data_IF_250816434955
#
_entry.id   IF_250816434955
#
_cell.length_a   1.000
_cell.length_b   1.000
_cell.length_c   1.000
_cell.angle_alpha   90.00
_cell.angle_beta   90.00
_cell.angle_gamma   90.00
#
_symmetry.space_group_name_H-M   'P 1'
#
loop_
_entity.id
_entity.type
_entity.pdbx_description
1 polymer ?
#
# COMPACT_ATOMS: atom_id res chain seq x y z
N UNK A 1 53.67 -41.54 -23.11
CA UNK A 1 52.55 -41.93 -22.61
C UNK A 1 52.37 -40.50 -21.88
N UNK A 2 51.52 -39.52 -22.00
CA UNK A 2 50.74 -39.82 -23.16
C UNK A 2 49.33 -38.35 -23.92
N UNK A 3 48.86 -38.98 -24.99
CA UNK A 3 48.78 -37.79 -25.30
C UNK A 3 47.61 -36.89 -25.35
N UNK A 4 47.52 -35.68 -25.04
CA UNK A 4 46.75 -34.31 -24.80
C UNK A 4 45.53 -34.27 -26.89
N UNK A 5 44.63 -34.65 -26.62
CA UNK A 5 43.79 -34.68 -27.53
C UNK A 5 42.92 -33.05 -27.90
N UNK A 6 43.19 -32.20 -28.36
CA UNK A 6 42.00 -31.39 -28.90
C UNK A 6 41.25 -32.02 -30.13
N UNK A 7 39.88 -31.35 -29.60
CA UNK A 7 38.60 -31.76 -30.14
C UNK A 7 37.77 -30.41 -30.37
N UNK A 8 37.99 -29.90 -31.38
CA UNK A 8 36.91 -28.50 -31.49
C UNK A 8 35.44 -28.69 -31.12
N UNK A 9 34.45 -27.79 -31.22
CA UNK A 9 33.38 -27.09 -31.66
C UNK A 9 32.40 -28.17 -32.04
N UNK A 10 31.20 -28.49 -31.17
CA UNK A 10 30.02 -28.13 -31.45
C UNK A 10 29.06 -26.87 -30.92
N UNK A 11 28.39 -26.52 -32.18
CA UNK A 11 27.72 -25.41 -31.27
C UNK A 11 26.17 -25.81 -31.14
N UNK A 12 25.57 -25.29 -29.98
CA UNK A 12 24.28 -25.68 -28.97
C UNK A 12 23.67 -24.29 -29.12
N UNK A 13 22.51 -24.19 -29.10
CA UNK A 13 21.78 -22.85 -29.19
C UNK A 13 21.42 -22.39 -27.44
N UNK A 14 21.45 -21.51 -27.20
CA UNK A 14 21.53 -20.26 -25.83
C UNK A 14 19.98 -21.16 -25.02
N UNK A 15 19.97 -22.05 -25.44
CA UNK A 15 18.51 -22.83 -24.43
C UNK A 15 18.58 -22.52 -22.71
N UNK A 16 17.72 -21.46 -22.30
CA UNK A 16 17.29 -21.39 -21.24
C UNK A 16 17.36 -21.37 -19.68
N UNK A 17 18.97 -21.59 -19.65
CA UNK A 17 19.69 -22.10 -18.55
C UNK A 17 19.59 -20.73 -17.17
N UNK A 18 19.14 -19.56 -17.52
CA UNK A 18 19.34 -18.73 -16.33
C UNK A 18 18.55 -18.77 -15.26
N UNK A 19 18.84 -18.54 -13.96
CA UNK A 19 18.84 -19.32 -12.67
C UNK A 19 17.45 -18.42 -11.86
N UNK A 20 16.57 -17.98 -12.74
CA UNK A 20 15.65 -17.12 -11.86
C UNK A 20 14.05 -18.02 -12.12
N UNK A 21 14.33 -19.36 -12.94
CA UNK A 21 13.09 -20.16 -13.31
C UNK A 21 12.89 -20.65 -11.94
N UNK A 22 12.71 -20.30 -10.82
CA UNK A 22 12.24 -21.36 -9.83
C UNK A 22 12.30 -20.28 -8.47
N UNK A 23 12.19 -18.67 -8.59
CA UNK A 23 12.12 -17.91 -7.67
C UNK A 23 10.35 -17.72 -7.55
N UNK A 24 9.53 -18.55 -7.86
CA UNK A 24 8.21 -18.69 -7.17
C UNK A 24 8.06 -18.23 -6.31
N UNK A 25 6.46 -17.73 -5.43
CA UNK A 25 6.78 -17.14 -4.24
C UNK A 25 7.11 -18.45 -3.32
N UNK A 26 8.31 -18.48 -2.08
CA UNK A 26 9.08 -19.06 -1.40
C UNK A 26 7.63 -20.20 -0.84
N UNK A 27 7.93 -21.51 -1.08
CA UNK A 27 6.94 -21.88 -0.29
C UNK A 27 6.43 -21.89 1.62
N UNK A 28 7.02 -20.87 1.75
CA UNK A 28 6.66 -20.45 3.27
C UNK A 28 6.40 -18.84 3.34
N UNK A 29 6.34 -18.42 1.75
CA UNK A 29 5.96 -17.10 2.31
C UNK A 29 4.58 -17.01 3.06
N UNK A 30 4.55 -15.74 4.04
CA UNK A 30 3.16 -15.92 5.30
C UNK A 30 3.37 -16.86 6.40
N UNK A 31 4.47 -18.21 6.13
CA UNK A 31 4.69 -19.00 7.48
C UNK A 31 6.19 -18.35 8.20
N UNK A 32 6.13 -16.67 7.53
CA UNK A 32 7.33 -16.24 8.41
C UNK A 32 7.13 -16.27 10.02
N UNK A 33 8.01 -15.53 10.74
CA UNK A 33 7.70 -15.59 12.44
C UNK A 33 6.67 -14.76 12.74
N UNK A 34 6.91 -13.65 12.37
CA UNK A 34 5.75 -12.53 12.63
C UNK A 34 4.44 -12.66 12.23
N UNK A 35 4.04 -13.23 11.27
CA UNK A 35 2.69 -13.70 10.68
C UNK A 35 2.27 -15.06 11.60
N UNK A 36 3.12 -15.60 11.87
CA UNK A 36 2.62 -16.40 12.60
C UNK A 36 2.79 -16.18 14.40
N UNK A 37 3.38 -15.52 14.79
CA UNK A 37 3.11 -14.41 15.90
C UNK A 37 1.73 -14.10 16.47
N UNK A 38 1.45 -12.88 14.84
CA UNK A 38 0.20 -12.46 14.67
C UNK A 38 -0.94 -13.23 14.69
N UNK A 39 -0.68 -13.99 13.82
CA UNK A 39 -1.85 -15.26 14.65
C UNK A 39 -2.16 -15.74 15.17
N UNK A 40 -1.25 -16.75 16.18
CA UNK A 40 -0.95 -17.04 17.58
C UNK A 40 -1.99 -15.88 18.43
N UNK A 41 -1.59 -14.65 17.92
CA UNK A 41 -2.52 -13.31 18.84
C UNK A 41 -3.75 -13.45 18.60
N UNK A 42 -4.11 -13.31 18.08
CA UNK A 42 -5.30 -13.16 17.30
C UNK A 42 -6.57 -14.53 17.66
N UNK A 43 -5.26 -15.58 17.62
CA UNK A 43 -6.47 -16.70 17.85
C UNK A 43 -6.35 -17.17 19.32
N UNK A 44 -5.44 -16.91 20.14
CA UNK A 44 -5.15 -16.83 21.45
C UNK A 44 -6.35 -15.69 22.27
N UNK A 45 -6.63 -14.32 21.70
CA UNK A 45 -7.84 -13.58 21.85
C UNK A 45 -9.05 -14.05 21.58
N UNK A 46 -9.46 -14.70 20.41
CA UNK A 46 -10.53 -15.35 19.84
C UNK A 46 -11.16 -17.09 21.30
N UNK A 47 -9.56 -17.84 21.63
CA UNK A 47 -9.95 -18.29 22.54
C UNK A 47 -10.44 -17.96 24.02
N UNK A 48 -10.25 -17.14 24.14
CA UNK A 48 -10.21 -16.76 25.33
C UNK A 48 -11.71 -15.88 25.33
N UNK A 49 -12.13 -14.82 24.43
CA UNK A 49 -13.65 -14.69 24.40
C UNK A 49 -14.55 -16.11 24.02
N UNK A 50 -13.85 -17.30 23.33
CA UNK A 50 -15.06 -18.32 23.35
C UNK A 50 -14.92 -18.83 25.11
N UNK A 51 -13.86 -19.03 25.77
CA UNK A 51 -13.58 -19.32 26.89
C UNK A 51 -14.48 -18.32 28.03
N UNK A 52 -14.26 -17.15 27.83
CA UNK A 52 -15.04 -16.79 28.88
C UNK A 52 -16.68 -16.40 28.35
N UNK A 53 -17.16 -16.87 27.42
CA UNK A 53 -18.19 -16.59 26.42
C UNK A 53 -19.12 -17.66 26.83
N UNK A 54 -18.30 -18.72 26.89
CA UNK A 54 -19.26 -20.09 27.81
C UNK A 54 -18.98 -20.53 28.96
N UNK A 55 -17.84 -19.87 29.26
CA UNK A 55 -17.66 -19.63 30.79
C UNK A 55 -18.83 -18.75 31.66
N UNK A 56 -19.54 -17.71 31.21
CA UNK A 56 -20.54 -17.02 31.77
C UNK A 56 -21.84 -17.50 30.99
N UNK A 57 -21.79 -18.43 29.96
CA UNK A 57 -22.96 -19.13 29.31
C UNK A 57 -22.99 -19.91 30.27
N UNK A 58 -22.63 -21.06 30.27
CA UNK A 58 -22.72 -22.44 31.18
C UNK A 58 -22.51 -22.66 32.36
N UNK A 59 -22.11 -21.56 33.40
CA UNK A 59 -21.83 -21.31 35.06
C UNK A 59 -23.46 -21.57 35.14
N UNK A 60 -23.58 -22.38 36.31
CA UNK A 60 -24.57 -22.70 37.50
C UNK A 60 -24.51 -21.77 38.89
N UNK A 61 -22.90 -21.46 38.98
CA UNK A 61 -23.07 -20.53 40.67
C UNK A 61 -23.63 -19.27 40.71
N UNK A 62 -23.45 -18.46 39.75
CA UNK A 62 -24.52 -17.41 39.98
C UNK A 62 -25.52 -17.53 39.19
N UNK A 63 -26.65 -16.85 39.28
CA UNK A 63 -28.02 -17.07 38.71
C UNK A 63 -28.03 -15.80 37.76
N UNK A 64 -27.15 -15.81 37.09
CA UNK A 64 -27.74 -14.60 35.45
C UNK A 64 -29.08 -15.15 34.71
N UNK A 65 -29.71 -14.11 34.44
CA UNK A 65 -30.62 -14.10 33.56
C UNK A 65 -30.33 -14.33 32.38
N UNK A 66 -31.66 -15.55 31.95
CA UNK A 66 -31.31 -15.56 30.37
C UNK A 66 -30.45 -14.64 29.64
N UNK A 67 -31.09 -13.36 29.46
CA UNK A 67 -30.57 -12.08 28.93
C UNK A 67 -28.84 -11.71 28.98
N UNK A 68 -28.45 -11.65 30.29
CA UNK A 68 -27.14 -11.65 30.29
C UNK A 68 -26.26 -13.32 29.71
N UNK A 69 -26.49 -14.20 29.67
CA UNK A 69 -26.30 -15.75 29.01
C UNK A 69 -26.58 -15.66 27.76
N UNK A 70 -27.56 -15.25 26.85
CA UNK A 70 -27.36 -14.80 25.77
C UNK A 70 -26.47 -13.22 25.61
N UNK A 71 -26.45 -12.36 25.68
CA UNK A 71 -25.44 -11.64 25.66
C UNK A 71 -24.09 -11.93 25.75
N UNK A 72 -23.28 -12.78 26.80
CA UNK A 72 -22.10 -13.48 26.84
C UNK A 72 -21.88 -14.34 25.52
N UNK A 73 -22.71 -15.19 24.75
CA UNK A 73 -22.32 -15.55 23.48
C UNK A 73 -22.11 -14.69 22.23
N UNK A 74 -22.64 -13.39 22.41
CA UNK A 74 -21.98 -11.99 21.45
C UNK A 74 -20.97 -11.92 21.96
N UNK A 75 -20.25 -12.25 22.41
CA UNK A 75 -18.72 -12.58 22.41
C UNK A 75 -18.17 -13.42 21.58
N UNK A 76 -18.62 -14.59 20.73
CA UNK A 76 -18.12 -15.06 19.88
C UNK A 76 -18.20 -14.64 18.62
N UNK A 77 -18.88 -13.73 18.13
CA UNK A 77 -18.71 -12.84 16.82
C UNK A 77 -20.53 -12.12 16.82
N UNK A 78 -20.03 -11.24 16.11
CA UNK A 78 -20.96 -10.19 16.17
C UNK A 78 -22.46 -10.88 15.54
N UNK A 79 -23.61 -11.07 16.29
CA UNK A 79 -24.58 -11.57 16.46
C UNK A 79 -24.71 -12.52 16.78
N UNK A 80 -23.69 -13.52 17.18
CA UNK A 80 -23.73 -15.01 17.97
C UNK A 80 -24.95 -15.14 18.90
N UNK A 81 -25.47 -14.29 19.93
CA UNK A 81 -26.33 -13.96 21.43
C UNK A 81 -28.10 -14.08 20.62
N UNK A 82 -27.81 -13.43 19.18
CA UNK A 82 -29.45 -13.87 18.95
C UNK A 82 -29.46 -15.30 18.57
N UNK A 83 -28.39 -16.31 18.07
CA UNK A 83 -28.70 -17.61 18.28
C UNK A 83 -29.12 -17.87 19.65
N UNK A 84 -28.61 -17.42 20.88
CA UNK A 84 -29.14 -17.91 22.21
C UNK A 84 -31.12 -17.21 22.49
N UNK A 85 -31.11 -16.27 21.97
CA UNK A 85 -32.61 -15.72 21.99
C UNK A 85 -33.32 -16.58 21.25
N UNK A 86 -32.74 -17.77 20.47
CA UNK A 86 -33.79 -18.60 19.43
C UNK A 86 -35.31 -18.11 19.37
N UNK A 87 -35.66 -16.71 18.88
CA UNK A 87 -37.26 -16.29 18.88
C UNK A 87 -37.10 -15.33 17.02
N UNK A 88 -38.06 -15.31 16.72
CA UNK A 88 -37.64 -14.58 15.06
C UNK A 88 -37.33 -13.10 15.23
N UNK A 89 -37.68 -12.75 16.75
CA UNK A 89 -36.80 -11.12 16.32
C UNK A 89 -35.56 -11.51 16.31
N UNK A 90 -35.05 -12.23 17.17
CA UNK A 90 -33.23 -12.33 17.11
C UNK A 90 -32.98 -13.22 15.82
N UNK A 91 -33.67 -13.70 15.14
CA UNK A 91 -33.66 -13.95 13.30
C UNK A 91 -33.30 -13.16 12.98
N UNK A 92 -34.48 -11.99 12.95
CA UNK A 92 -34.14 -11.20 12.02
C UNK A 92 -32.83 -10.16 12.62
N UNK A 93 -32.60 -9.73 13.59
CA UNK A 93 -31.18 -8.86 13.97
C UNK A 93 -30.03 -9.91 13.57
N UNK A 94 -30.13 -11.15 14.07
CA UNK A 94 -28.55 -11.91 13.08
C UNK A 94 -28.84 -11.49 11.44
N UNK A 95 -29.53 -11.83 10.96
CA UNK A 95 -29.49 -11.27 9.57
C UNK A 95 -29.57 -10.34 9.42
N UNK A 96 -29.96 -9.03 9.97
CA UNK A 96 -29.64 -7.72 9.71
C UNK A 96 -28.01 -7.20 10.21
N UNK A 97 -27.67 -7.71 11.32
CA UNK A 97 -26.38 -7.91 11.72
C UNK A 97 -25.33 -8.29 10.83
N UNK A 98 -25.37 -9.52 10.19
CA UNK A 98 -24.75 -10.05 9.16
C UNK A 98 -24.63 -9.19 7.80
N UNK A 99 -25.75 -8.90 7.01
CA UNK A 99 -26.30 -7.57 6.47
C UNK A 99 -25.74 -6.44 6.49
N UNK A 100 -25.42 -5.98 7.93
CA UNK A 100 -24.83 -4.87 7.71
C UNK A 100 -23.32 -4.83 7.82
N UNK A 101 -22.81 -6.25 8.24
CA UNK A 101 -20.90 -6.09 7.83
C UNK A 101 -20.20 -5.77 6.64
N UNK A 102 -21.06 -6.06 5.70
CA UNK A 102 -20.09 -5.57 4.49
C UNK A 102 -20.47 -3.87 4.12
N UNK A 103 -21.25 -3.30 4.80
CA UNK A 103 -21.80 -1.88 4.51
C UNK A 103 -20.62 -1.24 5.83
N UNK A 104 -20.61 -1.64 7.18
CA UNK A 104 -19.53 -1.59 7.92
C UNK A 104 -17.84 -1.39 7.65
N UNK A 105 -17.73 -2.64 7.15
CA UNK A 105 -16.69 -2.94 6.22
C UNK A 105 -16.73 -1.94 4.83
N UNK A 106 -17.19 -1.66 4.34
CA UNK A 106 -17.16 -0.32 3.22
C UNK A 106 -17.19 0.74 4.05
N UNK A 107 -17.84 1.16 5.45
CA UNK A 107 -17.85 2.45 5.75
C UNK A 107 -16.19 2.69 6.49
N UNK A 108 -15.81 1.56 6.80
CA UNK A 108 -14.58 1.56 7.49
C UNK A 108 -13.55 1.46 6.41
N UNK A 109 -13.37 0.69 5.35
CA UNK A 109 -11.97 1.28 4.17
C UNK A 109 -12.33 2.34 3.54
N UNK A 110 -13.29 2.59 3.32
CA UNK A 110 -13.48 4.11 2.26
C UNK A 110 -13.21 5.22 3.53
N UNK A 111 -14.48 5.79 4.70
CA UNK A 111 -13.76 6.56 5.44
C UNK A 111 -12.87 6.12 6.63
N UNK A 112 -12.16 5.60 6.42
CA UNK A 112 -11.05 5.02 7.54
C UNK A 112 -11.17 4.70 9.21
N UNK A 113 -12.67 4.63 9.40
CA UNK A 113 -13.31 4.51 10.45
C UNK A 113 -13.86 3.53 10.76
N UNK A 114 -12.72 2.65 11.90
CA UNK A 114 -12.41 1.70 12.51
C UNK A 114 -13.35 0.95 13.67
N UNK A 115 -14.13 2.69 13.74
CA UNK A 115 -15.53 2.59 15.16
C UNK A 115 -16.87 1.95 14.05
N UNK A 116 -16.25 1.48 12.99
CA UNK A 116 -17.85 0.58 12.22
C UNK A 116 -18.30 -0.72 12.85
N UNK A 117 -17.24 -1.53 12.34
CA UNK A 117 -17.35 -2.97 12.78
C UNK A 117 -17.56 -3.46 14.08
N UNK A 118 -16.95 -2.39 15.18
CA UNK A 118 -17.34 -2.24 16.33
C UNK A 118 -18.54 -1.87 16.84
N UNK A 119 -19.27 -0.70 16.54
CA UNK A 119 -20.34 -0.50 16.80
C UNK A 119 -21.43 -2.03 15.95
N UNK A 120 -20.88 -2.40 15.10
CA UNK A 120 -21.77 -3.43 14.60
C UNK A 120 -21.70 -4.60 15.70
N UNK A 121 -20.95 -4.79 16.13
CA UNK A 121 -20.66 -5.78 16.93
C UNK A 121 -21.41 -5.61 18.48
N UNK A 122 -20.66 -4.38 18.93
CA UNK A 122 -21.57 -4.25 20.50
C UNK A 122 -22.72 -4.09 20.41
N UNK A 123 -23.81 -3.17 19.36
CA UNK A 123 -25.03 -2.95 18.86
C UNK A 123 -25.77 -4.49 18.78
N UNK A 124 -24.83 -5.60 18.40
CA UNK A 124 -25.48 -6.82 18.42
C UNK A 124 -25.63 -7.72 19.96
N UNK A 125 -24.66 -7.45 20.19
CA UNK A 125 -24.79 -7.73 21.95
C UNK A 125 -25.69 -6.92 22.42
N UNK A 126 -25.38 -5.76 22.71
CA UNK A 126 -26.79 -4.48 22.86
C UNK A 126 -28.09 -4.98 22.84
N UNK A 127 -28.06 -5.74 21.50
CA UNK A 127 -29.59 -6.00 21.01
C UNK A 127 -30.07 -6.86 21.35
N UNK A 128 -29.24 -8.29 21.45
CA UNK A 128 -29.58 -9.38 22.53
C UNK A 128 -29.98 -9.32 23.66
N UNK A 129 -29.28 -8.57 24.78
CA UNK A 129 -30.37 -8.10 25.92
C UNK A 129 -31.32 -7.74 25.64
N UNK A 130 -31.70 -7.01 24.76
CA UNK A 130 -33.36 -6.42 24.65
C UNK A 130 -34.07 -7.84 24.41
N UNK A 131 -33.63 -8.49 23.36
CA UNK A 131 -34.66 -9.39 22.59
C UNK A 131 -34.79 -11.04 23.18
N UNK A 132 -34.23 -11.14 24.22
CA UNK A 132 -33.90 -12.65 24.65
C UNK A 132 -34.90 -12.54 25.92
N UNK A 133 -35.86 -13.23 25.61
CA UNK A 133 -36.99 -13.38 26.34
C UNK A 133 -36.79 -14.30 28.08
N UNK A 134 -37.67 -15.02 28.73
CA UNK A 134 -37.27 -15.39 29.52
C UNK A 134 -36.75 -16.92 29.51
N UNK A 135 -36.19 -17.52 28.57
CA UNK A 135 -35.39 -19.01 28.45
C UNK A 135 -34.06 -18.52 27.38
N UNK A 136 -33.13 -18.80 27.30
CA UNK A 136 -32.03 -19.07 26.45
C UNK A 136 -31.76 -20.12 25.73
N UNK A 137 -31.60 -20.44 24.54
CA UNK A 137 -31.52 -21.35 23.84
C UNK A 137 -30.07 -22.50 24.07
N UNK A 138 -30.18 -23.31 25.05
CA UNK A 138 -28.82 -24.18 25.97
C UNK A 138 -27.90 -24.47 24.99
N UNK A 139 -28.51 -24.81 23.85
CA UNK A 139 -27.65 -25.42 22.39
C UNK A 139 -26.86 -24.21 21.67
N UNK A 140 -27.09 -23.01 22.28
CA UNK A 140 -26.88 -21.98 21.31
C UNK A 140 -24.70 -21.95 21.45
N UNK A 141 -24.73 -22.40 23.05
CA UNK A 141 -23.28 -22.76 23.06
C UNK A 141 -22.33 -23.54 22.51
N UNK A 142 -23.00 -24.49 21.99
CA UNK A 142 -22.59 -25.37 20.86
C UNK A 142 -22.18 -25.11 19.51
N UNK A 143 -24.00 -24.30 18.81
CA UNK A 143 -23.83 -23.81 17.59
C UNK A 143 -22.67 -22.39 17.15
N UNK A 144 -22.85 -21.66 18.81
CA UNK A 144 -22.14 -20.53 18.07
C UNK A 144 -19.99 -20.67 17.71
N UNK A 145 -19.76 -21.51 18.81
CA UNK A 145 -18.58 -21.86 17.94
C UNK A 145 -18.18 -22.64 16.86
N UNK A 146 -19.13 -23.47 17.09
CA UNK A 146 -19.24 -24.35 15.87
C UNK A 146 -19.65 -23.52 14.62
N UNK A 147 -20.23 -22.59 14.50
CA UNK A 147 -20.57 -21.86 13.18
C UNK A 147 -19.02 -21.29 12.64
N UNK A 148 -18.39 -20.35 13.93
CA UNK A 148 -17.05 -19.75 13.86
C UNK A 148 -15.74 -20.61 13.29
N UNK A 149 -16.21 -22.07 13.61
CA UNK A 149 -14.98 -23.23 13.22
C UNK A 149 -15.36 -23.24 11.59
N UNK A 150 -16.19 -23.28 11.55
CA UNK A 150 -16.75 -23.90 10.02
C UNK A 150 -16.43 -22.98 9.07
N UNK A 151 -16.92 -21.69 9.57
CA UNK A 151 -16.45 -20.44 8.70
C UNK A 151 -15.07 -20.27 8.17
N UNK A 152 -14.42 -20.31 9.56
CA UNK A 152 -12.57 -20.07 9.15
C UNK A 152 -12.41 -21.29 8.24
N UNK A 153 -12.65 -22.37 8.40
CA UNK A 153 -12.08 -23.36 8.03
C UNK A 153 -12.36 -23.20 6.17
N UNK A 154 -13.30 -23.31 5.75
CA UNK A 154 -13.83 -23.20 4.13
C UNK A 154 -12.95 -21.30 3.65
N UNK A 155 -13.14 -20.68 4.40
CA UNK A 155 -12.09 -19.50 3.87
C UNK A 155 -10.77 -19.14 3.58
N UNK A 156 -10.30 -20.26 4.50
CA UNK A 156 -9.06 -20.14 4.63
C UNK A 156 -8.35 -21.38 3.55
N UNK A 157 -9.04 -21.96 3.39
CA UNK A 157 -8.38 -23.41 2.11
C UNK A 157 -9.00 -22.87 0.92
N UNK A 158 -10.29 -22.28 0.85
CA UNK A 158 -10.40 -21.42 -0.60
C UNK A 158 -9.58 -20.74 -1.16
N UNK A 159 -9.17 -19.24 -0.30
CA UNK A 159 -8.10 -18.89 -1.09
C UNK A 159 -6.48 -19.01 -1.47
N UNK A 160 -6.85 -19.85 -0.30
CA UNK A 160 -4.96 -20.43 -0.73
C UNK A 160 -4.69 -21.09 -2.23
N UNK A 161 -5.90 -21.53 -2.34
CA UNK A 161 -5.94 -22.61 -3.82
C UNK A 161 -5.87 -21.59 -5.27
N UNK A 162 -6.48 -20.79 -5.00
CA UNK A 162 -6.89 -19.68 -6.10
C UNK A 162 -5.62 -18.94 -6.50
N UNK A 163 -5.15 -18.37 -5.16
CA UNK A 163 -3.42 -17.53 -4.90
C UNK A 163 -2.75 -18.38 -5.93
N UNK A 164 -2.17 -19.70 -5.64
CA UNK A 164 -1.07 -20.14 -6.07
C UNK A 164 -1.13 -20.48 -7.94
N UNK A 165 -2.70 -20.21 -8.13
CA UNK A 165 -2.74 -20.69 -9.48
C UNK A 165 -2.35 -19.52 -10.48
N UNK A 166 -2.75 -18.21 -10.24
CA UNK A 166 -2.67 -16.98 -10.59
C UNK A 166 -1.08 -16.64 -10.70
N UNK A 167 -0.63 -16.80 -9.68
CA UNK A 167 0.99 -16.84 -9.71
C UNK A 167 1.71 -17.27 -11.05
N UNK A 168 1.75 -18.96 -11.13
CA UNK A 168 2.28 -19.72 -12.21
C UNK A 168 2.24 -19.08 -13.36
N UNK A 169 1.36 -18.17 -13.81
CA UNK A 169 0.92 -17.95 -15.21
C UNK A 169 1.71 -16.91 -16.09
N UNK A 170 2.73 -15.54 -15.15
CA UNK A 170 3.06 -14.74 -15.90
C UNK A 170 4.53 -14.04 -15.37
N UNK A 171 5.89 -14.51 -16.19
CA UNK A 171 6.77 -13.13 -16.47
C UNK A 171 7.85 -13.16 -17.52
N UNK A 172 8.44 -12.39 -17.76
CA UNK A 172 9.44 -11.96 -18.56
C UNK A 172 10.25 -10.56 -17.92
N UNK A 173 11.23 -10.25 -18.27
CA UNK A 173 12.47 -9.19 -18.46
C UNK A 173 12.37 -7.67 -19.00
N UNK A 174 13.12 -6.89 -19.02
CA UNK A 174 14.21 -6.76 -18.34
C UNK A 174 14.04 -5.17 -17.22
N UNK A 175 14.78 -4.23 -17.46
CA UNK A 175 15.45 -3.45 -16.60
C UNK A 175 15.64 -2.28 -16.62
N UNK A 176 16.57 -1.19 -15.98
CA UNK A 176 17.03 0.11 -15.46
C UNK A 176 17.15 1.45 -16.46
N UNK A 177 16.65 2.60 -15.80
CA UNK A 177 17.34 3.86 -16.20
C UNK A 177 17.18 4.75 -15.46
N UNK A 178 17.75 6.31 -15.55
CA UNK A 178 17.14 7.41 -14.94
C UNK A 178 16.46 8.71 -14.68
N UNK A 179 15.78 9.52 -13.67
CA UNK A 179 14.59 9.85 -14.00
C UNK A 179 14.79 11.95 -13.86
N UNK A 180 14.20 12.85 -14.68
CA UNK A 180 14.04 14.01 -14.45
C UNK A 180 14.16 15.45 -13.86
N UNK A 181 13.92 16.33 -14.42
CA UNK A 181 14.01 17.86 -13.43
C UNK A 181 13.01 18.23 -12.40
N UNK A 182 11.55 17.90 -13.39
CA UNK A 182 10.30 18.48 -13.43
C UNK A 182 9.57 16.98 -12.26
N UNK A 183 10.25 16.11 -11.73
CA UNK A 183 9.88 15.23 -10.47
C UNK A 183 10.55 15.75 -9.55
N UNK A 184 11.52 16.23 -9.48
CA UNK A 184 12.09 17.09 -8.31
C UNK A 184 11.78 18.07 -7.81
N UNK A 185 11.18 19.50 -9.07
CA UNK A 185 10.06 20.60 -8.09
C UNK A 185 8.96 19.97 -7.82
N UNK A 186 8.15 18.89 -8.39
CA UNK A 186 6.94 17.90 -7.12
C UNK A 186 7.26 17.41 -5.97
N UNK A 187 8.79 17.32 -5.69
CA UNK A 187 9.24 15.97 -4.44
C UNK A 187 9.28 17.74 -3.24
N UNK A 188 9.83 18.45 -3.39
CA UNK A 188 10.11 19.64 -2.87
C UNK A 188 8.10 20.21 -2.02
N UNK A 189 6.87 20.49 -2.71
CA UNK A 189 5.89 20.86 -2.52
C UNK A 189 5.11 19.56 -1.08
N UNK A 190 5.78 18.67 -1.36
CA UNK A 190 5.65 17.45 -0.29
C UNK A 190 6.15 17.35 1.27
N UNK A 191 7.37 17.80 0.59
CA UNK A 191 7.91 18.39 2.17
C UNK A 191 7.98 19.54 2.62
N UNK A 192 7.26 20.49 2.18
CA UNK A 192 6.70 21.37 2.70
C UNK A 192 5.67 21.88 3.75
N UNK A 193 5.02 20.21 3.01
CA UNK A 193 3.46 19.63 3.93
C UNK A 193 3.61 18.79 4.96
N UNK A 194 4.73 17.76 5.02
CA UNK A 194 5.09 16.66 5.88
C UNK A 194 5.89 17.78 6.84
N UNK A 195 6.92 18.90 6.82
CA UNK A 195 7.11 19.74 7.86
C UNK A 195 6.32 21.24 8.53
N UNK A 196 4.92 20.60 8.61
CA UNK A 196 4.18 21.53 8.89
C UNK A 196 3.41 20.65 10.71
N UNK A 197 3.31 21.93 11.59
CA UNK A 197 3.26 21.26 12.86
C UNK A 197 1.97 20.36 12.69
N UNK A 198 1.92 19.23 12.88
CA UNK A 198 0.91 18.03 12.90
C UNK A 198 0.53 17.82 14.28
N UNK A 199 -1.02 18.85 14.48
CA UNK A 199 -2.12 18.70 15.20
C UNK A 199 -3.03 17.68 14.77
N UNK A 200 -2.97 17.04 13.62
CA UNK A 200 -4.68 16.09 12.82
C UNK A 200 -3.75 14.61 12.70
N UNK A 201 -4.24 13.68 13.65
CA UNK A 201 -3.66 12.41 13.61
C UNK A 201 -4.90 11.41 13.11
N UNK A 202 -5.24 11.48 11.82
CA UNK A 202 -6.33 11.10 10.93
C UNK A 202 -6.19 9.93 10.05
N UNK A 203 -4.77 9.50 9.35
CA UNK A 203 -4.03 9.14 7.94
C UNK A 203 -3.34 7.87 7.97
N UNK A 204 -4.05 6.99 8.45
CA UNK A 204 -2.48 5.39 8.15
C UNK A 204 -3.85 4.20 7.77
N UNK A 205 -4.89 4.08 7.70
CA UNK A 205 -5.58 3.08 7.61
C UNK A 205 -5.77 2.75 6.10
N UNK A 206 -5.78 2.98 5.07
CA UNK A 206 -6.36 3.31 3.60
C UNK A 206 -4.88 2.76 2.84
N UNK A 207 -3.37 2.65 3.52
CA UNK A 207 -2.38 1.59 3.01
C UNK A 207 -2.73 0.55 2.14
N UNK A 208 -3.52 -0.38 2.67
CA UNK A 208 -3.68 -1.88 2.19
C UNK A 208 -3.86 -1.74 1.29
N UNK A 209 -4.95 -1.62 0.46
CA UNK A 209 -5.22 -1.99 -0.89
C UNK A 209 -4.41 -0.98 -2.09
N UNK A 210 -4.24 0.38 -1.68
CA UNK A 210 -3.17 0.93 -2.85
C UNK A 210 -1.46 0.06 -2.35
N UNK A 211 -1.12 -0.16 -1.27
CA UNK A 211 -0.29 -1.21 -1.30
C UNK A 211 -0.28 -2.89 -1.51
N UNK A 212 -1.54 -3.32 -2.29
CA UNK A 212 -1.81 -4.05 -3.15
C UNK A 212 -0.94 -4.12 -4.20
N UNK A 213 -0.47 -3.22 -4.94
CA UNK A 213 0.39 -3.03 -6.25
C UNK A 213 1.21 -2.34 -5.37
N UNK A 214 1.73 -1.34 -4.90
CA UNK A 214 2.72 -0.78 -4.29
C UNK A 214 3.64 -1.32 -3.23
N UNK A 215 3.32 -2.32 -2.36
CA UNK A 215 3.79 -3.44 -1.22
C UNK A 215 3.74 -4.70 -2.36
N UNK A 216 2.94 -4.88 -3.49
CA UNK A 216 3.07 -6.15 -3.93
C UNK A 216 4.64 -5.81 -4.90
N UNK A 217 4.71 -4.38 -5.51
CA UNK A 217 6.40 -4.20 -6.03
C UNK A 217 7.90 -5.32 -5.24
N UNK A 218 7.55 -5.11 -4.11
CA UNK A 218 8.87 -5.63 -2.97
C UNK A 218 8.96 -7.00 -3.26
N UNK A 219 8.36 -7.61 -2.08
CA UNK A 219 8.67 -8.99 -1.74
C UNK A 219 7.62 -9.67 -2.58
N UNK A 220 7.12 -9.39 -3.16
CA UNK A 220 5.68 -10.03 -4.24
C UNK A 220 5.82 -9.63 -5.96
N UNK A 221 7.00 -9.53 -5.70
CA UNK A 221 7.72 -8.77 -7.56
C UNK A 221 6.77 -9.75 -8.48
N UNK A 222 7.05 -10.56 -8.73
CA UNK A 222 6.35 -11.23 -9.59
C UNK A 222 4.85 -11.54 -10.03
N UNK A 223 4.37 -11.75 -8.44
CA UNK A 223 2.92 -11.55 -8.80
C UNK A 223 2.46 -10.10 -8.77
N UNK A 224 3.13 -8.80 -8.41
CA UNK A 224 3.17 -7.57 -8.89
C UNK A 224 2.84 -7.80 -10.29
N UNK A 225 4.07 -7.76 -11.50
CA UNK A 225 4.32 -7.77 -12.46
C UNK A 225 3.18 -8.84 -13.36
N UNK A 226 2.92 -9.94 -12.65
CA UNK A 226 1.70 -10.20 -13.28
C UNK A 226 -0.28 -9.64 -13.46
N UNK A 227 -0.29 -9.17 -12.24
CA UNK A 227 -0.86 -8.01 -11.97
C UNK A 227 -1.24 -6.70 -13.11
N UNK A 228 0.00 -6.05 -13.28
CA UNK A 228 0.47 -5.61 -13.80
C UNK A 228 0.17 -5.82 -15.50
N UNK A 229 0.42 -6.70 -15.48
CA UNK A 229 0.44 -7.31 -17.21
C UNK A 229 -1.05 -6.97 -18.08
N UNK A 230 -2.56 -7.87 -16.36
CA UNK A 230 -3.65 -7.89 -16.66
C UNK A 230 -4.04 -6.42 -16.67
N UNK A 231 -4.34 -5.39 -15.66
CA UNK A 231 -4.10 -4.37 -15.54
C UNK A 231 -3.78 -3.30 -17.08
N UNK A 232 -2.91 -3.76 -17.48
CA UNK A 232 -2.08 -2.72 -18.90
C UNK A 232 -2.68 -3.09 -19.98
N UNK A 233 -3.39 -4.67 -20.14
CA UNK A 233 -4.00 -5.28 -21.55
C UNK A 233 -5.63 -5.09 -21.30
N UNK A 234 -6.14 -5.28 -20.44
CA UNK A 234 -7.37 -5.41 -19.94
C UNK A 234 -7.75 -4.15 -19.75
N UNK A 235 -7.46 -3.17 -19.41
CA UNK A 235 -7.70 -2.07 -18.41
C UNK A 235 -7.29 -0.95 -19.49
N UNK A 236 -6.29 -0.83 -19.43
CA UNK A 236 -5.68 0.38 -20.28
C UNK A 236 -5.44 0.54 -22.03
N UNK A 237 -6.17 1.52 -22.20
CA UNK A 237 -6.21 1.81 -23.48
C UNK A 237 -5.29 2.63 -24.12
N UNK A 238 -4.19 2.89 -24.79
CA UNK A 238 -2.85 3.65 -24.71
C UNK A 238 -3.38 3.87 -26.50
N UNK A 239 -3.76 4.96 -26.78
CA UNK A 239 -3.40 5.33 -28.27
C UNK A 239 -1.91 5.68 -28.64
N UNK A 240 -1.23 4.97 -29.40
CA UNK A 240 0.52 5.34 -29.60
C UNK A 240 0.21 5.96 -30.61
N UNK A 241 -0.57 6.80 -31.51
CA UNK A 241 -0.61 8.11 -32.16
C UNK A 241 -0.77 9.74 -31.28
N UNK A 242 -1.55 9.72 -30.59
CA UNK A 242 -2.15 10.44 -29.42
C UNK A 242 -1.34 10.72 -28.36
N UNK A 243 -0.50 10.00 -27.91
CA UNK A 243 -0.14 9.55 -26.68
C UNK A 243 -1.01 9.78 -25.69
N UNK A 244 -2.11 9.51 -25.75
CA UNK A 244 -3.48 9.54 -24.85
C UNK A 244 -3.39 8.06 -24.08
N UNK A 245 -4.17 8.42 -22.75
CA UNK A 245 -4.64 6.98 -22.19
C UNK A 245 -5.89 7.01 -21.46
N UNK A 246 -6.67 5.97 -21.87
CA UNK A 246 -7.76 5.79 -21.08
C UNK A 246 -7.89 4.10 -20.37
N UNK A 247 -8.67 4.57 -19.65
CA UNK A 247 -9.33 3.70 -18.90
C UNK A 247 -10.83 3.13 -18.97
N UNK A 248 -10.79 1.79 -19.26
CA UNK A 248 -12.36 1.11 -19.28
C UNK A 248 -12.67 0.06 -17.67
N UNK A 249 -13.69 0.35 -17.72
CA UNK A 249 -14.42 -0.95 -16.69
C UNK A 249 -14.33 -0.23 -15.21
N UNK A 250 -13.80 1.23 -14.97
CA UNK A 250 -14.05 1.76 -13.54
C UNK A 250 -15.62 1.49 -13.45
N UNK A 251 -16.27 1.57 -12.30
CA UNK A 251 -17.58 1.87 -11.85
C UNK A 251 -17.41 1.63 -10.46
N UNK A 252 -18.34 3.09 -9.68
CA UNK A 252 -19.08 2.76 -8.03
C UNK A 252 -17.16 3.43 -7.43
N UNK A 253 -16.44 3.09 -6.69
CA UNK A 253 -15.48 3.02 -6.08
C UNK A 253 -14.31 3.21 -6.69
N UNK A 254 -13.98 2.70 -8.04
CA UNK A 254 -13.03 2.72 -8.57
C UNK A 254 -13.36 4.55 -8.84
N UNK A 255 -14.24 5.30 -9.15
CA UNK A 255 -13.90 6.76 -9.13
C UNK A 255 -14.04 7.47 -8.21
N UNK A 256 -13.48 7.19 -7.03
CA UNK A 256 -13.45 7.79 -5.99
C UNK A 256 -11.90 8.19 -4.82
N UNK A 257 -11.78 9.54 -4.97
CA UNK A 257 -10.54 10.12 -4.48
C UNK A 257 -10.44 9.89 -3.26
N UNK A 258 -9.99 8.74 -2.85
CA UNK A 258 -10.13 8.35 -1.40
C UNK A 258 -9.48 9.49 -0.71
N UNK A 259 -8.41 10.39 -0.60
CA UNK A 259 -8.11 11.67 0.30
C UNK A 259 -8.88 12.91 0.57
N UNK A 260 -9.85 12.40 -0.45
CA UNK A 260 -10.95 13.45 -0.34
C UNK A 260 -12.72 13.18 -0.04
N UNK A 261 -12.54 12.21 -0.71
CA UNK A 261 -14.12 11.28 -0.74
C UNK A 261 -15.06 12.13 -1.68
N UNK A 262 -14.42 12.66 -2.89
CA UNK A 262 -15.05 12.90 -4.07
C UNK A 262 -15.37 11.98 -4.89
N UNK A 263 -16.15 11.95 -5.98
CA UNK A 263 -16.08 11.28 -7.21
C UNK A 263 -15.52 11.96 -8.56
N UNK A 264 -14.10 11.03 -8.41
CA UNK A 264 -12.77 11.71 -9.52
C UNK A 264 -12.62 10.48 -10.00
N UNK A 265 -12.48 10.52 -11.77
CA UNK A 265 -12.10 9.27 -12.49
C UNK A 265 -10.61 9.74 -12.51
N UNK A 266 -9.81 10.87 -12.28
CA UNK A 266 -8.66 10.77 -12.57
C UNK A 266 -7.87 10.15 -11.33
N UNK A 267 -8.16 9.50 -9.96
CA UNK A 267 -7.34 9.69 -9.02
C UNK A 267 -6.41 8.25 -9.71
N UNK A 268 -7.36 6.75 -10.31
CA UNK A 268 -6.75 5.61 -11.05
C UNK A 268 -5.57 6.02 -11.49
N UNK A 269 -5.36 7.42 -12.58
CA UNK A 269 -4.20 7.86 -13.14
C UNK A 269 -3.08 7.85 -12.58
N UNK A 270 -3.18 8.35 -11.33
CA UNK A 270 -2.27 8.69 -10.36
C UNK A 270 -1.55 7.30 -9.98
N UNK A 271 -2.34 6.12 -9.69
CA UNK A 271 -2.11 4.94 -9.05
C UNK A 271 -1.40 3.96 -10.79
N UNK A 272 -2.04 4.07 -11.65
CA UNK A 272 -1.69 3.75 -12.87
C UNK A 272 0.32 4.25 -13.12
N UNK A 273 0.16 5.43 -13.15
CA UNK A 273 1.84 6.34 -13.58
C UNK A 273 1.80 5.79 -12.32
N UNK A 274 2.41 5.41 -11.17
CA UNK A 274 3.37 4.91 -10.06
C UNK A 274 3.53 3.35 -10.51
N UNK A 275 2.71 2.47 -10.91
CA UNK A 275 2.54 1.54 -10.86
C UNK A 275 3.40 1.18 -12.84
N UNK A 276 2.87 2.32 -14.10
CA UNK A 276 4.38 1.81 -15.46
C UNK A 276 5.48 2.60 -14.97
N UNK A 277 5.85 3.17 -13.87
CA UNK A 277 7.35 3.78 -13.45
C UNK A 277 7.83 2.67 -12.40
N UNK A 278 6.97 2.17 -12.06
CA UNK A 278 7.88 1.00 -11.31
C UNK A 278 8.08 -0.18 -11.93
N UNK A 279 7.16 -0.61 -13.70
CA UNK A 279 7.52 -1.52 -14.48
C UNK A 279 8.58 -1.04 -15.30
N UNK A 280 8.41 0.14 -15.76
CA UNK A 280 9.35 0.76 -16.65
C UNK A 280 8.73 1.01 -17.87
N UNK A 281 7.17 1.12 -18.20
CA UNK A 281 6.58 1.56 -18.78
C UNK A 281 6.64 3.08 -19.05
N UNK A 282 7.36 3.53 -19.39
CA UNK A 282 7.49 5.18 -19.33
C UNK A 282 6.68 5.90 -20.28
N UNK A 283 6.16 5.40 -22.06
CA UNK A 283 5.07 6.37 -22.16
C UNK A 283 4.31 6.30 -21.37
N UNK A 284 3.37 4.78 -20.70
CA UNK A 284 1.65 4.98 -20.19
C UNK A 284 2.20 6.11 -18.91
N UNK A 285 3.40 5.96 -18.24
CA UNK A 285 3.40 6.79 -17.16
C UNK A 285 3.17 8.57 -17.35
N UNK A 286 4.27 8.91 -18.48
CA UNK A 286 4.23 10.11 -18.94
C UNK A 286 2.61 10.61 -19.23
N UNK A 287 1.98 9.86 -19.93
CA UNK A 287 0.30 10.07 -20.76
C UNK A 287 -0.54 9.85 -19.58
N UNK A 288 -0.52 8.87 -18.39
CA UNK A 288 -1.24 9.41 -17.25
C UNK A 288 -1.02 10.41 -16.44
N UNK A 289 0.62 10.89 -16.38
CA UNK A 289 0.85 12.42 -15.55
C UNK A 289 0.03 13.69 -16.35
N UNK A 290 0.29 13.63 -17.71
CA UNK A 290 -0.53 14.99 -18.30
C UNK A 290 -1.49 14.71 -18.52
N UNK A 291 -2.27 13.23 -18.62
CA UNK A 291 -4.09 13.42 -18.12
C UNK A 291 -4.28 13.85 -16.76
N UNK A 292 -4.10 13.60 -15.97
CA UNK A 292 -4.34 14.07 -14.49
C UNK A 292 -3.75 15.03 -14.42
N UNK A 293 -2.86 16.16 -14.78
CA UNK A 293 -2.75 17.38 -14.96
C UNK A 293 -3.64 18.23 -15.33
N UNK A 294 -3.82 17.88 -16.78
CA UNK A 294 -4.45 18.45 -17.35
C UNK A 294 -6.02 18.74 -17.09
N UNK A 295 -6.93 17.93 -15.91
CA UNK A 295 -7.92 17.47 -15.42
C UNK A 295 -7.59 18.07 -14.27
N UNK A 296 -6.92 18.01 -13.69
CA UNK A 296 -6.92 18.67 -12.20
C UNK A 296 -6.49 20.38 -12.51
N UNK A 297 -5.36 20.31 -13.25
CA UNK A 297 -4.98 21.73 -12.87
C UNK A 297 -3.49 21.90 -12.59
N UNK A 298 -2.24 22.39 -12.84
CA UNK A 298 -0.95 22.19 -11.98
C UNK A 298 -0.89 23.94 -11.37
N UNK A 299 -1.15 23.81 -9.92
CA UNK A 299 -1.03 25.52 -9.27
C UNK A 299 0.67 25.21 -9.10
N UNK A 300 0.87 26.53 -8.69
CA UNK A 300 3.08 26.94 -8.59
C UNK A 300 2.58 27.70 -6.99
N UNK A 301 3.17 27.06 -6.50
CA UNK A 301 3.07 27.94 -4.60
C UNK A 301 4.14 29.45 -5.03
N UNK A 302 4.07 29.89 -4.18
CA UNK A 302 4.86 31.24 -4.51
C UNK A 302 6.87 31.20 -4.08
N UNK A 303 6.94 30.03 -3.88
CA UNK A 303 8.45 29.07 -3.53
C UNK A 303 8.61 28.61 -4.57
N UNK A 304 8.08 28.40 -5.65
CA UNK A 304 8.05 28.03 -7.05
C UNK A 304 7.84 26.66 -7.19
N UNK A 305 7.14 26.08 -6.25
CA UNK A 305 6.76 24.27 -6.12
C UNK A 305 5.37 24.74 -6.89
N UNK A 306 5.75 23.42 -7.43
CA UNK A 306 4.15 22.28 -8.47
C UNK A 306 3.48 21.85 -7.44
N UNK A 307 2.31 21.96 -7.72
CA UNK A 307 1.18 20.90 -7.15
C UNK A 307 0.30 20.66 -7.76
N UNK A 308 -1.25 20.21 -7.95
CA UNK A 308 -1.88 19.71 -7.92
C UNK A 308 -3.08 20.71 -7.72
N UNK A 309 -4.29 21.46 -8.29
CA UNK A 309 -5.15 22.02 -7.08
C UNK A 309 -6.00 21.29 -6.61
N UNK A 310 -5.73 21.72 -5.09
CA UNK A 310 -6.23 20.99 -4.07
C UNK A 310 -7.70 21.54 -3.68
N UNK A 311 -8.52 22.34 -4.75
CA UNK A 311 -9.76 21.78 -4.79
C UNK A 311 -10.59 20.82 -5.89
N UNK A 312 -9.35 20.40 -6.75
CA UNK A 312 -9.67 19.39 -7.65
C UNK A 312 -9.75 17.84 -7.36
N UNK A 313 -8.31 17.86 -6.62
CA UNK A 313 -6.98 16.34 -6.30
C UNK A 313 -6.92 16.90 -4.93
N UNK A 314 -6.91 16.01 -4.09
CA UNK A 314 -6.39 15.83 -2.49
C UNK A 314 -5.22 15.90 -2.16
N UNK A 315 -4.66 15.97 -0.91
CA UNK A 315 -3.43 15.98 -0.92
C UNK A 315 -2.93 14.33 -0.97
N UNK A 316 -3.72 13.30 -0.48
CA UNK A 316 -3.33 12.47 -1.31
C UNK A 316 -2.85 12.22 -2.49
N UNK A 317 -3.67 12.72 -3.78
CA UNK A 317 -3.58 12.54 -5.25
C UNK A 317 -2.08 13.71 -5.57
N UNK A 318 -1.95 14.66 -5.05
CA UNK A 318 -0.22 15.56 -5.03
C UNK A 318 0.43 14.50 -4.44
N UNK A 319 0.41 13.31 -3.06
CA UNK A 319 1.52 12.65 -2.71
C UNK A 319 1.58 11.58 -4.18
N UNK A 320 0.63 11.02 -5.25
CA UNK A 320 0.63 10.01 -5.34
C UNK A 320 1.28 10.79 -6.94
N UNK A 321 1.11 11.62 -7.35
CA UNK A 321 1.67 12.08 -8.38
C UNK A 321 3.08 12.68 -8.46
N UNK A 322 3.82 13.00 -7.13
CA UNK A 322 4.77 12.88 -6.97
C UNK A 322 5.31 11.73 -7.56
N UNK A 323 4.92 11.10 -6.50
CA UNK A 323 5.87 9.12 -6.52
C UNK A 323 5.60 8.86 -8.15
N UNK A 324 4.39 8.84 -8.41
CA UNK A 324 4.95 8.76 -10.35
C UNK A 324 6.00 9.49 -10.86
N UNK A 325 6.31 10.77 -10.61
CA UNK A 325 7.39 11.73 -11.19
C UNK A 325 8.55 11.11 -10.29
N UNK A 326 8.61 10.99 -9.37
CA UNK A 326 9.95 10.47 -9.19
C UNK A 326 10.56 8.93 -8.83
N UNK A 327 8.90 7.71 -9.09
CA UNK A 327 9.64 6.58 -9.57
C UNK A 327 10.09 6.03 -10.07
N UNK A 328 11.16 4.82 -10.20
CA UNK A 328 12.17 4.68 -11.17
C UNK A 328 11.96 2.90 -11.40
N UNK A 329 12.10 2.59 -12.18
CA UNK A 329 11.59 0.92 -12.81
C UNK A 329 12.55 -0.22 -11.52
N UNK A 330 11.90 -0.61 -10.66
CA UNK A 330 12.10 -1.19 -9.39
C UNK A 330 12.54 -0.80 -8.51
N UNK A 331 11.48 0.54 -7.78
CA UNK A 331 12.20 1.48 -7.12
C UNK A 331 11.48 0.48 -5.73
N UNK A 332 10.34 0.48 -5.44
CA UNK A 332 10.13 -0.60 -4.41
C UNK A 332 10.48 -1.60 -3.90
N UNK A 333 11.18 -2.39 -5.29
CA UNK A 333 12.18 -3.90 -4.75
C UNK A 333 13.49 -3.00 -4.15
N UNK A 334 14.16 -2.17 -5.14
CA UNK A 334 15.39 -1.99 -4.16
C UNK A 334 15.19 -1.25 -3.13
N UNK A 335 14.46 -0.64 -3.04
CA UNK A 335 14.06 0.45 -1.49
C UNK A 335 14.35 -0.99 -0.41
N UNK A 336 13.16 -1.93 -0.39
CA UNK A 336 13.14 -3.05 0.53
C UNK A 336 14.08 -3.95 0.43
N UNK A 337 14.67 -4.19 -0.82
CA UNK A 337 15.75 -5.16 -0.54
C UNK A 337 17.40 -4.88 -0.33
N UNK A 338 17.58 -3.64 -0.90
CA UNK A 338 18.75 -3.22 -0.90
C UNK A 338 19.12 -1.76 -0.16
N UNK A 339 18.27 -1.09 0.27
CA UNK A 339 18.40 0.01 0.61
C UNK A 339 19.41 0.71 0.01
N UNK A 340 19.90 1.92 0.86
CA UNK A 340 21.11 2.95 0.29
C UNK A 340 22.43 2.06 0.27
N UNK A 341 22.73 2.28 -0.84
CA UNK A 341 24.25 1.73 -1.08
C UNK A 341 25.63 2.45 0.38
N UNK A 342 26.46 1.27 0.61
CA UNK A 342 27.59 1.75 2.08
C UNK A 342 28.05 2.63 1.76
N UNK A 343 28.33 3.02 0.04
CA UNK A 343 28.66 4.58 -0.33
C UNK A 343 28.09 5.34 0.59
N UNK A 344 26.27 5.56 0.55
CA UNK A 344 25.91 6.46 0.72
C UNK A 344 25.73 7.23 2.32
N UNK A 345 26.18 5.68 2.88
CA UNK A 345 26.07 5.57 4.91
C UNK A 345 26.66 5.80 5.09
N UNK A 346 28.49 6.17 4.14
CA UNK A 346 29.43 6.57 4.21
C UNK A 346 30.03 7.61 4.44
N UNK A 347 29.43 8.03 2.96
CA UNK A 347 29.89 9.83 2.41
C UNK A 347 29.69 10.61 3.25
N UNK A 348 30.41 11.86 3.26
CA UNK A 348 30.06 13.38 3.27
C UNK A 348 28.51 13.53 3.71
N UNK A 349 27.60 14.11 4.61
CA UNK A 349 26.14 13.76 4.74
C UNK A 349 26.47 15.47 4.57
N UNK A 350 25.28 16.30 3.47
CA UNK A 350 25.18 17.79 3.44
C UNK A 350 24.10 18.28 5.00
N UNK A 351 24.74 18.60 5.74
CA UNK A 351 24.26 18.36 7.22
C UNK A 351 23.38 19.89 7.61
N UNK A 352 23.82 21.07 6.57
CA UNK A 352 22.62 22.39 6.89
C UNK A 352 22.58 23.11 5.00
N UNK A 353 21.81 23.35 5.06
CA UNK A 353 21.13 24.19 4.08
C UNK A 353 19.99 24.69 3.96
N UNK A 354 19.55 25.89 4.25
CA UNK A 354 18.54 26.88 3.53
C UNK A 354 17.37 26.27 2.83
N UNK A 355 17.08 25.14 3.62
CA UNK A 355 15.47 24.55 3.09
C UNK A 355 14.84 25.82 3.68
N UNK A 356 12.92 26.03 2.67
CA UNK A 356 12.65 25.85 1.45
C UNK A 356 13.64 26.39 0.41
N UNK A 357 14.45 27.33 0.41
CA UNK A 357 15.25 28.43 -0.69
C UNK A 357 15.83 27.66 -0.91
N UNK A 358 16.90 26.71 -0.71
CA UNK A 358 17.80 25.64 -2.00
C UNK A 358 17.07 24.07 -2.40
N UNK A 359 17.43 23.76 -3.26
CA UNK A 359 16.65 22.60 -3.60
C UNK A 359 17.93 21.67 -3.82
N UNK A 360 17.44 20.57 -3.03
CA UNK A 360 18.86 19.48 -3.41
C UNK A 360 18.30 18.56 -4.56
N UNK A 361 18.86 18.71 -5.86
CA UNK A 361 18.31 17.97 -7.00
C UNK A 361 19.07 16.79 -7.00
N UNK A 362 20.14 16.75 -6.44
CA UNK A 362 21.33 15.65 -6.27
C UNK A 362 22.11 15.89 -5.42
N UNK A 363 22.16 15.04 -4.36
CA UNK A 363 23.04 14.45 -3.47
C UNK A 363 24.05 12.94 -3.82
N UNK A 364 24.65 12.88 -4.52
CA UNK A 364 25.61 11.33 -4.74
C UNK A 364 26.81 11.02 -4.23
N UNK A 365 27.28 10.19 -3.97
CA UNK A 365 28.85 9.60 -3.89
C UNK A 365 29.01 8.40 -4.73
N UNK A 366 29.88 8.52 -5.35
CA UNK A 366 30.17 7.11 -6.36
C UNK A 366 31.45 6.80 -5.65
N UNK A 367 31.88 6.88 -4.55
CA UNK A 367 33.59 6.37 -3.96
C UNK A 367 33.41 6.55 -2.71
N UNK A 368 32.39 7.00 -1.73
CA UNK A 368 32.40 7.33 -0.22
C UNK A 368 33.31 8.83 -0.39
N UNK A 369 34.57 8.86 -1.04
CA UNK A 369 35.21 9.92 -0.67
C UNK A 369 35.27 11.42 -2.00
N UNK A 370 33.73 11.38 -2.09
CA UNK A 370 33.28 12.25 -2.99
C UNK A 370 31.82 12.45 -2.97
N UNK A 371 31.99 13.89 -3.56
CA UNK A 371 30.35 14.29 -3.02
C UNK A 371 29.79 15.50 -4.42
N UNK A 372 28.91 14.41 -5.01
CA UNK A 372 28.35 15.51 -6.00
C UNK A 372 27.07 16.10 -5.89
N UNK A 373 27.14 17.36 -5.66
CA UNK A 373 25.69 18.68 -5.92
C UNK A 373 25.40 19.37 -6.27
N UNK A 374 23.95 18.57 -6.82
CA UNK A 374 23.46 19.56 -7.78
C UNK A 374 22.14 20.20 -7.27
N UNK A 375 22.48 21.85 -7.10
CA UNK A 375 21.25 22.82 -6.05
C UNK A 375 20.95 23.51 -7.18
N UNK A 376 19.57 24.16 -6.96
CA UNK A 376 18.84 25.25 -7.52
C UNK A 376 18.35 26.36 -6.46
N UNK A 377 18.20 27.45 -7.02
CA UNK A 377 17.31 28.31 -5.55
C UNK A 377 15.87 28.13 -6.34
N UNK A 378 15.51 28.37 -4.94
CA UNK A 378 13.96 27.87 -5.34
C UNK A 378 12.95 28.91 -5.81
N UNK A 379 13.56 30.25 -5.23
CA UNK A 379 13.14 31.17 -5.91
C UNK A 379 14.47 32.21 -6.61
N UNK A 380 14.84 33.30 -5.67
CA UNK A 380 16.15 34.04 -6.76
C UNK A 380 17.35 33.76 -6.70
N UNK A 381 17.91 33.63 -7.25
CA UNK A 381 19.31 33.41 -6.85
C UNK A 381 19.94 34.21 -6.05
N UNK A 382 20.98 33.49 -4.90
CA UNK A 382 21.98 33.92 -4.22
C UNK A 382 22.87 32.95 -3.68
N UNK A 383 23.68 33.61 -2.61
CA UNK A 383 24.33 33.20 -2.10
C UNK A 383 23.55 32.50 -0.89
N UNK A 384 24.29 31.06 -0.31
CA UNK A 384 23.81 29.93 0.73
C UNK A 384 24.75 29.37 1.10
N UNK A 385 24.65 29.09 2.74
CA UNK A 385 25.65 28.53 3.06
C UNK A 385 25.26 27.17 3.86
N UNK A 386 26.19 25.80 3.00
CA UNK A 386 25.94 24.52 3.27
C UNK A 386 26.80 24.30 4.51
N UNK A 387 25.99 23.29 5.39
CA UNK A 387 26.95 22.93 5.89
C UNK A 387 27.83 21.12 5.80
N UNK A 388 28.20 20.87 5.91
CA UNK A 388 28.92 19.72 5.12
C UNK A 388 29.72 18.51 6.18
N UNK A 389 29.04 17.99 6.46
CA UNK A 389 30.13 16.88 7.92
C UNK A 389 30.68 15.97 7.06
N UNK A 390 31.39 14.71 8.30
CA UNK A 390 31.81 13.55 7.96
C UNK A 390 32.78 14.10 6.25
N UNK A 391 33.54 15.01 6.29
CA UNK A 391 34.31 15.53 5.62
C UNK A 391 35.60 14.49 6.01
N UNK A 392 36.26 13.77 4.80
CA UNK A 392 37.69 13.06 5.21
C UNK A 392 38.81 14.33 4.19
N UNK A 393 40.13 14.56 4.47
CA UNK A 393 40.78 15.46 4.49
C UNK A 393 41.11 15.27 2.82
N UNK A 394 40.76 13.81 2.08
CA UNK A 394 41.01 13.61 0.62
C UNK A 394 39.91 13.95 -0.21
N UNK A 395 38.94 14.44 0.46
CA UNK A 395 37.18 14.61 -0.31
C UNK A 395 37.33 15.30 -1.37
N UNK A 396 37.36 14.92 -2.50
CA UNK A 396 37.01 15.64 -3.77
C UNK A 396 35.51 16.14 -3.57
N UNK A 397 35.12 17.76 -3.76
CA UNK A 397 33.38 17.60 -3.77
C UNK A 397 33.42 18.70 -5.23
N UNK A 398 32.27 17.96 -5.99
CA UNK A 398 31.60 19.14 -6.83
C UNK A 398 30.04 18.99 -7.09
N UNK A 399 30.46 20.32 -7.02
CA UNK A 399 28.96 21.26 -6.45
C UNK A 399 28.57 22.03 -7.95
N UNK A 400 27.91 21.63 -8.66
CA UNK A 400 27.28 22.15 -9.43
C UNK A 400 26.00 23.11 -9.33
N UNK A 401 26.10 24.14 -9.07
CA UNK A 401 24.64 25.44 -9.04
C UNK A 401 24.27 26.07 -9.82
N UNK A 402 23.12 25.40 -10.30
CA UNK A 402 22.01 26.14 -11.57
C UNK A 402 21.78 27.27 -11.08
N UNK A 403 21.69 28.57 -11.97
CA UNK A 403 20.23 29.28 -12.04
C UNK A 403 19.82 28.85 -13.20
N UNK A 404 18.22 29.34 -12.79
CA UNK A 404 17.21 28.91 -13.56
C UNK A 404 17.32 30.24 -14.81
N UNK A 405 16.87 29.60 -16.08
CA UNK A 405 17.80 30.38 -16.84
C UNK A 405 16.74 31.51 -17.56
N UNK A 406 15.44 31.28 -17.11
CA UNK A 406 14.22 31.84 -17.09
C UNK A 406 14.41 33.58 -16.62
N UNK A 407 15.16 33.79 -15.50
CA UNK A 407 15.34 35.45 -15.69
C UNK A 407 16.29 35.50 -17.05
N UNK A 408 15.89 35.89 -17.93
CA UNK A 408 16.58 37.06 -18.76
C UNK A 408 15.04 37.46 -19.60
N UNK A 409 14.53 38.32 -18.31
CA UNK A 409 14.11 39.83 -19.06
C UNK A 409 14.29 40.75 -17.99
#
# INVERSE_FOLDING_TARGET
MGLSRSSAQHGQAYGTSGPYAKDLIPPNLGSGPHRKNVQARTLGVWIGFVIVSLGIFSQSYVNLGPTYRAAAVGLIFSGAGYLASANVVGGILFALTWASIPLALFAWFGAGAIIFPLLVWDLSILGVYFTTGDNAWENSGYWAPGTLFIARNEFILRQAAETDRLVAAASKREEDEEPSIESLRKLQFLFGLAFQSLDDWRYEIHKAWKSGLQMGCGPLRNFSRSLWTIIRNETVQFDTKTKEVSLTGLVGADKIDAGNYRSNEYDMYTQLAIGAGEYGDEESKEACVKKFEQAWGVKTAPMGSQYLDLENASCLMNQAALTAAIIRPGAYHRMIQKGPSETALRGPILSEVAYPVVLIAKARFHTSKDLELVLYPAADAGVFELGISLLTPELETKVAIFRDSRTRN
#
